data_IF_772546246291
#
_entry.id   IF_772546246291
#
_cell.length_a   1.000
_cell.length_b   1.000
_cell.length_c   1.000
_cell.angle_alpha   90.00
_cell.angle_beta   90.00
_cell.angle_gamma   90.00
#
_symmetry.space_group_name_H-M   'P 1'
#
loop_
_entity.id
_entity.type
_entity.pdbx_description
1 polymer ?
#
# COMPACT_ATOMS: atom_id res chain seq x y z
N UNK A 1 -9.61 -8.27 6.64
CA UNK A 1 -8.57 -7.53 5.35
C UNK A 1 -7.60 -6.56 5.85
N UNK A 2 -7.61 -6.11 7.41
CA UNK A 2 -6.46 -5.35 7.85
C UNK A 2 -5.26 -5.90 7.71
N UNK A 3 -5.19 -6.72 8.38
CA UNK A 3 -3.63 -8.12 7.92
C UNK A 3 -3.29 -8.08 6.83
N UNK A 4 -4.47 -8.00 5.34
CA UNK A 4 -3.80 -8.26 4.25
C UNK A 4 -3.18 -6.91 3.62
N UNK A 5 -3.58 -5.39 4.53
CA UNK A 5 -3.06 -3.93 4.30
C UNK A 5 -1.78 -4.01 4.61
N UNK A 6 -1.53 -4.61 6.10
CA UNK A 6 -0.59 -4.73 7.04
C UNK A 6 0.58 -5.54 6.40
N UNK A 7 0.37 -6.57 5.13
CA UNK A 7 1.21 -6.96 4.49
C UNK A 7 1.46 -6.86 3.44
N UNK A 8 0.81 -6.15 3.11
CA UNK A 8 0.93 -5.03 1.61
C UNK A 8 2.34 -3.91 1.81
N UNK A 9 1.62 -3.15 3.23
CA UNK A 9 2.66 -1.91 3.65
C UNK A 9 3.78 -2.81 4.06
N UNK A 10 4.13 -3.83 5.00
CA UNK A 10 5.34 -4.61 5.31
C UNK A 10 6.13 -4.69 3.40
N UNK A 11 5.56 -5.52 2.60
CA UNK A 11 6.04 -5.27 1.46
C UNK A 11 6.86 -4.44 0.76
N UNK A 12 5.89 -3.18 1.26
CA UNK A 12 6.45 -2.01 0.71
C UNK A 12 7.63 -1.69 0.78
N UNK A 13 7.94 -1.50 2.61
CA UNK A 13 9.38 -1.55 2.88
C UNK A 13 10.49 -2.26 2.50
N UNK A 14 9.97 -3.07 1.89
CA UNK A 14 11.31 -4.15 1.43
C UNK A 14 11.82 -4.09 -0.12
N UNK A 15 11.09 -3.00 -0.88
CA UNK A 15 11.43 -2.47 -1.69
C UNK A 15 12.84 -1.98 -2.51
N UNK A 16 13.27 -2.24 -3.10
CA UNK A 16 14.88 -1.19 -3.47
C UNK A 16 14.36 0.25 -3.61
N UNK A 17 14.88 1.51 -3.19
CA UNK A 17 14.82 2.69 -3.51
C UNK A 17 14.69 3.29 -4.79
N UNK A 18 15.88 2.17 -5.59
CA UNK A 18 15.81 2.64 -6.96
C UNK A 18 14.35 2.63 -7.76
N UNK A 19 13.84 1.49 -7.52
CA UNK A 19 12.08 0.63 -7.74
C UNK A 19 11.45 1.82 -7.61
N UNK A 20 11.54 2.47 -6.36
CA UNK A 20 10.37 3.31 -5.82
C UNK A 20 10.39 4.51 -6.65
N UNK A 21 12.10 5.17 -6.45
CA UNK A 21 12.39 6.28 -7.35
C UNK A 21 11.81 6.12 -9.25
N UNK A 22 11.78 5.43 -9.68
CA UNK A 22 10.98 4.70 -11.20
C UNK A 22 9.49 4.94 -11.45
N UNK A 23 8.97 4.58 -10.17
CA UNK A 23 7.64 4.53 -10.13
C UNK A 23 6.94 5.19 -8.77
N UNK A 24 7.18 6.76 -9.22
CA UNK A 24 6.55 7.51 -8.35
C UNK A 24 5.92 7.83 -8.46
N UNK A 25 4.70 7.65 -9.63
CA UNK A 25 2.82 7.20 -9.14
C UNK A 25 2.31 6.97 -8.09
N UNK A 26 3.30 5.91 -7.73
CA UNK A 26 2.83 5.05 -6.81
C UNK A 26 3.29 5.58 -5.29
N UNK A 27 2.20 6.10 -4.60
CA UNK A 27 2.42 6.72 -3.27
C UNK A 27 2.80 6.09 -1.87
N UNK A 28 4.49 5.23 -2.35
CA UNK A 28 4.96 4.15 -1.36
C UNK A 28 4.88 4.04 0.22
N UNK A 29 5.26 5.27 0.15
CA UNK A 29 5.29 5.93 1.70
C UNK A 29 3.90 5.71 2.30
N UNK A 30 2.62 6.42 1.45
CA UNK A 30 1.28 6.21 2.31
C UNK A 30 0.96 4.64 2.22
N UNK A 31 1.50 3.76 2.02
CA UNK A 31 0.91 2.07 1.78
C UNK A 31 1.82 1.75 3.06
N UNK A 32 3.14 2.29 3.14
CA UNK A 32 4.31 2.13 4.10
C UNK A 32 3.26 2.30 5.64
N UNK A 33 3.55 3.67 5.40
CA UNK A 33 2.34 4.15 6.60
C UNK A 33 1.25 3.93 7.03
N UNK A 34 0.30 3.44 6.00
CA UNK A 34 -0.89 2.78 6.28
C UNK A 34 -0.77 1.54 7.50
N UNK A 35 0.44 0.56 7.40
CA UNK A 35 0.69 0.07 8.12
C UNK A 35 0.87 -0.20 9.34
N UNK A 36 1.83 1.03 9.47
CA UNK A 36 2.38 1.94 10.90
C UNK A 36 1.01 2.12 11.82
N UNK A 37 0.22 2.91 10.91
CA UNK A 37 -1.18 3.40 11.38
C UNK A 37 -1.75 2.53 12.28
N UNK A 38 -2.28 1.08 11.77
CA UNK A 38 -2.98 0.06 11.51
C UNK A 38 -2.35 -0.96 12.23
N UNK A 39 -1.27 -1.00 12.95
CA UNK A 39 -0.62 -1.49 14.09
C UNK A 39 -0.50 -1.01 15.42
N UNK A 40 0.21 0.04 15.16
CA UNK A 40 0.45 1.56 16.20
C UNK A 40 -0.86 1.80 17.17
N UNK A 41 -1.68 2.41 15.43
CA UNK A 41 -2.84 3.24 16.34
C UNK A 41 -4.48 2.40 16.15
N UNK A 42 -4.45 1.22 16.31
CA UNK A 42 -5.29 0.46 15.89
C UNK A 42 -6.74 1.00 16.58
N UNK A 43 -6.65 1.78 17.71
CA UNK A 43 -7.66 2.20 18.64
C UNK A 43 -7.92 3.14 18.08
N UNK A 44 -7.53 3.82 17.07
CA UNK A 44 -8.05 5.31 16.52
C UNK A 44 -7.61 5.33 14.95
N UNK A 45 -7.62 4.04 14.31
CA UNK A 45 -8.36 3.99 13.17
C UNK A 45 -9.94 3.87 13.05
N UNK A 46 -9.94 5.27 11.36
CA UNK A 46 -11.42 5.03 10.85
C UNK A 46 -11.55 4.12 10.05
N UNK A 47 -12.42 2.84 10.41
CA UNK A 47 -12.64 1.59 9.71
C UNK A 47 -13.24 1.84 8.16
N UNK A 48 -13.92 3.08 8.46
CA UNK A 48 -14.87 3.56 7.03
C UNK A 48 -13.43 4.06 6.06
N UNK A 49 -12.66 4.60 5.99
CA UNK A 49 -11.46 4.82 5.76
C UNK A 49 -10.60 3.95 4.99
N UNK A 50 -10.74 2.57 5.88
CA UNK A 50 -9.93 1.59 5.58
C UNK A 50 -10.81 0.82 4.76
N UNK A 51 -11.64 1.05 4.92
CA UNK A 51 -12.60 0.61 3.73
C UNK A 51 -12.49 1.09 2.48
N UNK A 52 -12.75 2.31 2.45
CA UNK A 52 -12.71 3.40 1.14
C UNK A 52 -11.30 2.45 0.52
N UNK A 53 -10.12 2.60 1.28
CA UNK A 53 -8.82 2.05 0.54
C UNK A 53 -8.93 0.54 -0.18
N UNK A 54 -9.47 -0.40 0.40
CA UNK A 54 -9.73 -1.77 0.13
C UNK A 54 -10.30 -1.53 -0.96
N UNK A 55 -11.42 -0.97 -1.43
CA UNK A 55 -12.62 -0.61 -2.62
C UNK A 55 -12.03 -0.07 -3.81
N UNK A 56 -11.37 1.11 -3.04
CA UNK A 56 -11.06 2.21 -4.16
C UNK A 56 -9.45 2.34 -4.45
N UNK A 57 -9.03 2.02 -3.57
CA UNK A 57 -7.12 2.30 -3.67
C UNK A 57 -6.24 0.63 -4.25
N UNK A 58 -6.52 -0.12 -3.99
CA UNK A 58 -6.13 -1.51 -3.73
C UNK A 58 -6.35 -2.29 -5.15
N UNK A 59 -7.31 -1.91 -5.66
CA UNK A 59 -7.38 -2.68 -7.41
C UNK A 59 -6.93 -1.66 -8.02
N UNK A 60 -6.59 -0.26 -7.75
CA UNK A 60 -5.90 0.45 -8.54
C UNK A 60 -4.22 0.35 -8.63
N UNK A 61 -3.29 0.10 -7.55
CA UNK A 61 -2.26 -0.40 -7.16
C UNK A 61 -2.31 -1.91 -7.84
N UNK A 62 -3.12 -2.54 -7.74
CA UNK A 62 -3.11 -4.34 -8.03
C UNK A 62 -2.40 -3.90 -9.97
N UNK A 63 -3.32 -2.95 -10.67
CA UNK A 63 -3.31 -3.08 -11.70
C UNK A 63 -2.22 -2.12 -12.28
N UNK A 64 -1.70 -0.99 -11.35
CA UNK A 64 -0.67 -0.46 -11.85
C UNK A 64 0.90 -1.47 -11.65
N UNK A 65 0.40 -2.51 -10.90
CA UNK A 65 2.09 -3.39 -10.47
C UNK A 65 1.80 -4.19 -11.29
N UNK A 66 0.83 -4.76 -12.01
CA UNK A 66 0.95 -6.25 -12.83
C UNK A 66 1.21 -5.10 -14.25
N UNK A 67 0.65 -3.96 -14.64
CA UNK A 67 1.39 -3.22 -15.49
C UNK A 67 3.11 -3.10 -15.82
N UNK A 68 3.53 -2.62 -14.54
CA UNK A 68 4.70 -2.32 -14.06
C UNK A 68 5.47 -3.55 -14.18
N UNK A 69 5.14 -4.87 -13.58
CA UNK A 69 5.80 -6.75 -13.95
C UNK A 69 5.34 -6.94 -15.39
N UNK A 70 4.51 -6.36 -16.38
CA UNK A 70 4.76 -6.52 -17.62
C UNK A 70 5.54 -5.91 -18.71
N UNK A 71 5.80 -4.64 -18.29
CA UNK A 71 7.06 -4.14 -18.55
C UNK A 71 8.44 -4.61 -18.52
N UNK A 72 8.68 -4.71 -17.30
CA UNK A 72 10.08 -5.64 -17.26
C UNK A 72 10.37 -7.17 -18.01
#
# INVERSE_FOLDING_TARGET
>A
FVRSLEIIGEAVKTIPKQVCEQYRQIEWNKIAGMRDKLIHHYFSVDYDLVWDVVENHIPKLKETIKLILNEE
#
